data_IF_977346614617
#
_entry.id   IF_977346614617
#
_cell.length_a   1.000
_cell.length_b   1.000
_cell.length_c   1.000
_cell.angle_alpha   90.00
_cell.angle_beta   90.00
_cell.angle_gamma   90.00
#
_symmetry.space_group_name_H-M   'P 1'
#
loop_
_entity.id
_entity.type
_entity.pdbx_description
1 polymer ?
#
# COMPACT_ATOMS: atom_id res chain seq x y z
N UNK A 1 -35.61 93.06 -13.11
CA UNK A 1 -35.42 91.54 -12.63
C UNK A 1 -36.29 90.31 -12.94
N UNK A 2 -35.42 89.16 -13.60
CA UNK A 2 -35.59 88.07 -14.14
C UNK A 2 -36.35 87.01 -13.44
N UNK A 3 -37.05 86.23 -13.96
CA UNK A 3 -37.43 84.92 -13.68
C UNK A 3 -36.40 83.55 -13.26
N UNK A 4 -37.56 82.94 -11.94
CA UNK A 4 -36.62 81.62 -11.78
C UNK A 4 -38.15 80.69 -12.34
N UNK A 5 -37.56 79.80 -13.32
CA UNK A 5 -38.21 78.65 -13.43
C UNK A 5 -37.64 77.09 -12.97
N UNK A 6 -38.99 75.93 -12.65
CA UNK A 6 -38.56 74.85 -12.91
C UNK A 6 -37.90 73.94 -12.98
N UNK A 7 -37.45 72.93 -11.69
CA UNK A 7 -37.53 71.73 -12.11
C UNK A 7 -37.29 69.92 -11.54
N UNK A 8 -38.07 69.37 -11.22
CA UNK A 8 -37.87 67.73 -9.82
C UNK A 8 -37.23 66.94 -11.18
N UNK A 9 -36.79 66.04 -10.18
CA UNK A 9 -36.21 64.26 -11.08
C UNK A 9 -34.98 63.89 -9.93
N UNK A 10 -35.45 63.68 -8.40
CA UNK A 10 -34.20 63.09 -8.28
C UNK A 10 -34.87 61.67 -7.22
N UNK A 11 -36.12 60.63 -7.82
CA UNK A 11 -36.93 59.58 -6.72
C UNK A 11 -36.22 58.40 -7.34
N UNK A 12 -36.14 57.91 -8.83
CA UNK A 12 -35.54 56.37 -9.81
C UNK A 12 -34.78 55.74 -9.45
N UNK A 13 -33.65 56.64 -8.71
CA UNK A 13 -32.03 55.72 -9.13
C UNK A 13 -31.41 54.69 -8.35
N UNK A 14 -32.39 54.38 -6.98
CA UNK A 14 -31.64 53.56 -5.96
C UNK A 14 -31.81 52.14 -5.90
N UNK A 15 -33.34 51.37 -6.72
CA UNK A 15 -33.57 50.36 -6.42
C UNK A 15 -32.88 49.30 -7.77
N UNK A 16 -32.73 50.10 -8.82
CA UNK A 16 -32.06 49.23 -9.88
C UNK A 16 -30.66 48.45 -9.84
N UNK A 17 -29.68 49.63 -8.72
CA UNK A 17 -28.36 48.92 -8.73
C UNK A 17 -28.22 48.07 -7.71
N UNK A 18 -29.42 48.13 -6.73
CA UNK A 18 -29.23 47.08 -5.42
C UNK A 18 -29.38 45.21 -6.40
N UNK A 19 -30.22 45.64 -7.11
CA UNK A 19 -30.78 43.87 -7.88
C UNK A 19 -29.58 43.75 -8.94
N UNK A 20 -28.54 44.35 -9.41
CA UNK A 20 -27.68 44.50 -9.74
C UNK A 20 -26.58 43.70 -9.11
N UNK A 21 -26.52 43.59 -7.86
CA UNK A 21 -25.50 43.12 -7.04
C UNK A 21 -25.70 41.86 -6.64
N UNK A 22 -27.17 41.56 -6.31
CA UNK A 22 -27.28 40.18 -6.07
C UNK A 22 -27.09 38.81 -6.99
N UNK A 23 -27.45 39.44 -7.88
CA UNK A 23 -26.70 38.44 -9.46
C UNK A 23 -25.69 38.24 -9.70
N UNK A 24 -24.31 38.61 -9.06
CA UNK A 24 -23.11 38.18 -9.41
C UNK A 24 -22.31 38.24 -8.91
N UNK A 25 -23.00 36.93 -8.40
CA UNK A 25 -22.26 36.02 -7.48
C UNK A 25 -21.89 34.44 -8.17
N UNK A 26 -20.57 34.28 -8.95
CA UNK A 26 -20.31 33.52 -10.12
C UNK A 26 -20.62 32.44 -9.38
N UNK A 27 -21.23 31.08 -9.99
CA UNK A 27 -21.32 30.12 -9.14
C UNK A 27 -20.04 28.71 -10.07
N UNK A 28 -18.97 29.54 -9.82
CA UNK A 28 -17.74 29.11 -10.09
C UNK A 28 -16.77 29.03 -9.22
N UNK A 29 -17.30 28.01 -8.35
CA UNK A 29 -16.69 27.71 -6.95
C UNK A 29 -17.26 25.93 -6.68
N UNK A 30 -16.88 25.14 -7.38
CA UNK A 30 -16.87 23.91 -7.39
C UNK A 30 -15.99 23.18 -8.75
N UNK A 31 -14.68 23.76 -8.70
CA UNK A 31 -13.62 22.30 -9.53
C UNK A 31 -12.59 23.46 -9.03
N UNK A 32 -12.08 22.79 -7.82
CA UNK A 32 -10.97 22.85 -7.52
C UNK A 32 -10.45 21.29 -8.80
N UNK A 33 -9.36 21.79 -9.73
CA UNK A 33 -8.93 21.25 -10.55
C UNK A 33 -7.73 21.27 -9.38
N UNK A 34 -7.18 19.95 -8.98
CA UNK A 34 -6.26 19.40 -8.24
C UNK A 34 -4.88 19.69 -9.46
N UNK A 35 -4.43 20.64 -9.73
CA UNK A 35 -3.07 21.05 -10.33
C UNK A 35 -2.18 19.81 -9.76
N UNK A 36 -1.80 18.90 -10.15
CA UNK A 36 -0.61 18.20 -9.94
C UNK A 36 0.40 18.84 -9.59
N UNK A 37 0.53 19.50 -8.08
CA UNK A 37 1.99 20.24 -7.75
C UNK A 37 2.91 19.18 -8.27
N UNK A 38 3.89 20.05 -8.94
CA UNK A 38 5.44 19.21 -9.44
C UNK A 38 6.34 18.66 -8.58
N UNK A 39 6.03 18.63 -7.67
CA UNK A 39 6.05 18.18 -6.29
C UNK A 39 6.35 16.56 -6.16
N UNK A 40 7.58 15.91 -6.26
CA UNK A 40 8.03 14.45 -6.43
C UNK A 40 6.90 14.15 -5.16
N UNK A 41 6.80 12.93 -4.84
CA UNK A 41 6.76 11.75 -3.85
C UNK A 41 7.82 10.54 -4.08
N UNK A 42 7.91 10.08 -2.62
CA UNK A 42 8.36 9.34 -2.74
C UNK A 42 8.20 7.97 -2.06
N UNK A 43 8.08 6.70 -2.34
CA UNK A 43 8.04 5.29 -1.28
C UNK A 43 9.03 4.32 -0.91
N UNK A 44 9.32 4.12 -0.15
CA UNK A 44 10.50 3.48 0.60
C UNK A 44 10.62 2.72 1.33
N UNK A 45 10.82 1.56 0.60
CA UNK A 45 10.57 0.33 0.96
C UNK A 45 11.82 -0.35 1.92
N UNK A 46 11.60 -0.53 2.91
CA UNK A 46 12.60 -1.47 3.63
C UNK A 46 12.31 -3.10 3.77
N UNK A 47 12.77 -3.95 4.12
CA UNK A 47 13.24 -5.38 3.95
C UNK A 47 13.33 -5.84 5.58
N UNK A 48 12.73 -6.69 6.20
CA UNK A 48 13.19 -7.43 7.29
C UNK A 48 13.03 -8.77 7.13
N UNK A 49 13.71 -9.72 7.88
CA UNK A 49 13.97 -11.13 7.80
C UNK A 49 13.54 -11.56 8.93
N UNK A 50 12.72 -12.27 9.70
CA UNK A 50 12.72 -13.31 10.83
C UNK A 50 13.13 -15.09 10.31
N UNK A 51 14.17 -14.87 11.22
CA UNK A 51 14.37 -16.49 11.01
C UNK A 51 15.87 -16.51 11.02
N UNK A 52 16.51 -18.18 11.51
CA UNK A 52 17.38 -18.16 12.09
C UNK A 52 18.51 -18.59 10.68
N UNK A 53 19.54 -18.06 10.02
CA UNK A 53 20.07 -17.78 9.20
C UNK A 53 20.12 -18.71 8.00
N UNK A 54 20.10 -17.98 6.62
CA UNK A 54 19.51 -18.78 5.44
C UNK A 54 20.20 -17.79 4.41
N UNK A 55 20.28 -17.89 3.04
CA UNK A 55 20.36 -16.85 1.67
C UNK A 55 19.22 -15.89 1.57
N UNK A 56 19.27 -14.36 2.54
CA UNK A 56 18.38 -13.43 2.03
C UNK A 56 18.49 -12.82 0.87
N UNK A 57 17.94 -13.45 0.27
CA UNK A 57 18.07 -13.24 -0.95
C UNK A 57 16.62 -11.92 -1.68
N UNK A 58 17.63 -11.11 -1.88
CA UNK A 58 16.33 -9.73 -2.97
C UNK A 58 15.36 -9.96 -2.70
N UNK A 59 13.99 -9.76 -2.80
CA UNK A 59 12.89 -10.06 -2.82
C UNK A 59 11.88 -8.84 -4.42
N UNK A 60 11.71 -9.21 -5.48
CA UNK A 60 10.59 -8.41 -6.45
C UNK A 60 9.46 -7.72 -5.78
N UNK A 61 9.55 -6.75 -5.90
CA UNK A 61 8.25 -5.80 -5.37
C UNK A 61 7.86 -5.23 -6.66
N UNK A 62 6.56 -4.93 -6.13
CA UNK A 62 5.42 -3.84 -7.66
C UNK A 62 4.46 -3.05 -6.43
N UNK A 63 4.56 -2.36 -7.14
CA UNK A 63 3.73 -0.97 -6.70
C UNK A 63 2.38 -0.80 -7.59
N UNK A 64 1.26 -1.08 -6.52
CA UNK A 64 0.15 -1.20 -7.06
C UNK A 64 -0.83 0.42 -6.55
N UNK A 65 -1.27 0.98 -7.22
CA UNK A 65 -1.77 2.40 -6.81
C UNK A 65 -2.92 2.48 -7.63
N UNK A 66 -3.95 3.66 -6.87
CA UNK A 66 -5.68 3.47 -7.19
C UNK A 66 -5.76 4.23 -8.83
N UNK A 67 -4.81 5.07 -9.36
CA UNK A 67 -4.66 5.57 -11.17
C UNK A 67 -3.98 4.72 -11.77
N UNK A 68 -3.82 3.48 -11.35
CA UNK A 68 -3.00 2.48 -12.62
C UNK A 68 -1.65 2.73 -12.51
N UNK A 69 -1.14 3.56 -11.72
CA UNK A 69 0.60 4.07 -11.80
C UNK A 69 0.91 3.10 -11.94
N UNK A 70 1.76 2.36 -12.77
CA UNK A 70 2.67 1.04 -12.87
C UNK A 70 4.31 2.02 -13.06
N UNK A 71 4.84 1.68 -11.88
CA UNK A 71 6.36 1.80 -11.92
C UNK A 71 7.07 0.66 -12.15
N UNK A 72 8.43 0.04 -12.73
CA UNK A 72 9.06 -1.04 -12.79
C UNK A 72 9.01 -1.73 -11.49
N UNK A 73 9.28 -3.19 -11.58
CA UNK A 73 9.69 -3.88 -10.15
C UNK A 73 11.22 -2.84 -9.47
N UNK A 74 10.93 -3.18 -8.09
CA UNK A 74 12.29 -3.13 -7.18
C UNK A 74 12.56 -4.30 -7.09
N UNK A 75 14.25 -4.47 -6.88
CA UNK A 75 14.86 -5.72 -5.91
C UNK A 75 14.96 -5.49 -4.82
N UNK A 76 14.10 -5.08 -3.67
CA UNK A 76 14.53 -5.03 -2.27
C UNK A 76 15.55 -5.66 -1.61
N UNK A 77 16.68 -5.26 -1.24
CA UNK A 77 17.42 -5.97 -0.32
C UNK A 77 17.49 -5.63 1.02
N UNK A 78 17.82 -6.38 2.27
CA UNK A 78 17.52 -6.41 3.56
C UNK A 78 18.26 -5.17 3.66
N UNK A 79 20.04 -4.94 3.52
CA UNK A 79 20.67 -3.75 3.64
C UNK A 79 20.69 -2.73 3.41
N UNK A 80 19.67 -2.77 2.44
CA UNK A 80 19.70 -1.68 1.34
C UNK A 80 17.93 -1.26 0.38
N UNK A 81 17.62 -0.23 1.50
CA UNK A 81 16.06 -0.07 1.36
C UNK A 81 16.26 0.84 -0.42
N UNK A 82 15.05 0.56 -1.10
CA UNK A 82 14.72 0.76 -2.17
C UNK A 82 13.52 2.07 -2.23
N UNK A 83 13.46 2.96 -3.72
CA UNK A 83 12.75 3.74 -3.44
C UNK A 83 12.01 3.54 -5.06
N UNK A 84 10.77 4.08 -4.85
CA UNK A 84 9.40 4.60 -5.71
C UNK A 84 9.77 6.22 -5.93
N UNK A 85 9.66 6.56 -6.76
CA UNK A 85 9.72 8.26 -7.04
C UNK A 85 8.56 8.36 -7.59
N UNK A 86 7.41 9.50 -7.60
CA UNK A 86 6.04 9.32 -8.05
C UNK A 86 6.36 11.30 -8.49
N UNK A 87 6.23 11.25 -10.11
CA UNK A 87 6.23 12.88 -10.35
C UNK A 87 4.91 13.23 -10.62
N UNK A 88 3.64 12.65 -10.21
CA UNK A 88 2.67 13.27 -10.95
C UNK A 88 1.43 12.61 -9.79
N UNK A 89 1.70 12.92 -8.17
CA UNK A 89 0.75 12.56 -7.77
C UNK A 89 -0.39 13.97 -7.26
N UNK A 90 -1.52 13.52 -6.81
CA UNK A 90 -2.66 14.71 -6.59
C UNK A 90 -2.16 15.50 -5.33
N UNK A 91 -2.74 16.40 -5.17
CA UNK A 91 -2.51 17.07 -3.95
C UNK A 91 -3.32 16.53 -2.77
N UNK A 92 -4.16 15.84 -2.75
CA UNK A 92 -4.92 15.18 -1.98
C UNK A 92 -4.09 13.64 -1.42
N UNK A 93 -3.08 13.03 -2.04
CA UNK A 93 -2.28 12.00 -1.69
C UNK A 93 -3.26 11.04 -2.89
N UNK A 94 -1.98 10.20 -3.05
CA UNK A 94 -2.80 8.51 -3.56
C UNK A 94 -2.70 7.20 -2.68
N UNK A 95 -3.37 6.35 -2.84
CA UNK A 95 -3.32 4.91 -1.70
C UNK A 95 -2.42 4.06 -2.83
N UNK A 96 -1.50 3.75 -2.20
CA UNK A 96 -0.73 2.83 -2.83
C UNK A 96 -0.81 1.14 -2.14
N UNK A 97 -0.36 0.21 -2.60
CA UNK A 97 0.50 -0.60 -1.86
C UNK A 97 1.27 -1.45 -2.56
N UNK A 98 2.41 -1.99 -1.90
CA UNK A 98 3.33 -2.77 -2.48
C UNK A 98 3.12 -4.07 -2.23
N UNK A 99 3.76 -5.05 -3.47
CA UNK A 99 3.25 -6.15 -3.18
C UNK A 99 4.77 -7.02 -3.53
N UNK A 100 4.87 -8.04 -2.88
CA UNK A 100 5.83 -9.20 -2.88
C UNK A 100 5.64 -9.85 -3.62
N UNK A 101 6.40 -10.82 -4.43
CA UNK A 101 6.25 -11.68 -5.05
C UNK A 101 6.83 -12.79 -4.36
N UNK A 102 5.67 -13.94 -3.26
CA UNK A 102 5.65 -14.73 -2.80
C UNK A 102 6.48 -16.18 -3.12
N UNK A 103 7.44 -16.55 -2.32
CA UNK A 103 7.86 -18.00 -2.71
C UNK A 103 8.23 -19.00 -2.08
N UNK A 104 8.03 -20.53 -2.37
CA UNK A 104 8.05 -21.69 -1.49
C UNK A 104 9.04 -21.39 -0.08
N UNK A 105 10.17 -20.42 -0.18
CA UNK A 105 10.93 -20.28 0.85
C UNK A 105 10.42 -19.49 2.22
N UNK A 106 9.39 -18.66 1.88
CA UNK A 106 9.27 -17.83 2.99
C UNK A 106 7.97 -17.32 3.34
N UNK A 107 7.02 -16.93 4.17
CA UNK A 107 5.41 -16.09 4.18
C UNK A 107 5.75 -14.81 4.18
N UNK A 108 5.42 -13.79 3.34
CA UNK A 108 5.43 -12.56 3.04
C UNK A 108 4.53 -12.04 3.66
N UNK A 109 4.70 -10.99 4.66
CA UNK A 109 3.92 -10.19 5.57
C UNK A 109 3.95 -8.57 5.25
N UNK A 110 2.85 -8.59 4.58
CA UNK A 110 3.17 -6.87 3.63
C UNK A 110 1.81 -5.74 4.44
N UNK A 111 1.35 -6.11 5.35
CA UNK A 111 0.40 -5.71 6.42
C UNK A 111 0.93 -4.27 6.61
N UNK A 112 2.44 -3.63 6.98
CA UNK A 112 2.49 -2.50 6.78
C UNK A 112 2.71 -1.32 5.45
N UNK A 113 2.67 -2.43 3.92
CA UNK A 113 3.17 -2.07 3.08
C UNK A 113 1.44 -2.05 2.36
N UNK A 114 0.51 -2.08 2.91
CA UNK A 114 -1.06 -2.03 2.52
C UNK A 114 -1.56 -0.63 2.57
N UNK A 115 -2.37 0.43 1.79
CA UNK A 115 -3.00 1.51 1.80
C UNK A 115 -2.22 2.95 1.89
N UNK A 116 -0.76 2.52 1.51
CA UNK A 116 0.01 3.75 2.01
C UNK A 116 -0.62 5.18 1.25
N UNK A 117 -0.96 6.28 2.14
CA UNK A 117 -0.41 7.17 1.97
C UNK A 117 -0.06 8.18 1.19
N UNK A 118 0.25 8.22 0.27
CA UNK A 118 1.52 9.12 -0.35
C UNK A 118 0.84 10.46 -1.05
N UNK A 119 1.74 11.18 -0.29
CA UNK A 119 1.64 13.20 -0.32
C UNK A 119 2.36 14.01 -1.46
N UNK A 120 2.48 14.65 -1.69
CA UNK A 120 3.24 15.40 -2.34
C UNK A 120 4.30 16.15 -1.42
N UNK A 121 5.48 16.20 -1.68
CA UNK A 121 6.51 16.52 -1.05
C UNK A 121 6.38 15.70 0.69
N UNK A 122 6.02 14.44 0.94
CA UNK A 122 5.90 13.93 1.92
C UNK A 122 6.35 12.48 1.55
N UNK A 123 7.33 11.79 1.81
CA UNK A 123 7.76 10.92 1.49
C UNK A 123 7.15 9.66 2.11
N UNK A 124 6.37 8.55 1.67
CA UNK A 124 5.68 7.12 2.69
C UNK A 124 6.85 5.77 2.43
N UNK A 125 6.47 5.12 3.99
CA UNK A 125 7.89 4.56 4.06
C UNK A 125 7.12 2.99 4.74
N UNK A 126 7.64 2.06 4.25
CA UNK A 126 6.72 0.69 4.36
C UNK A 126 7.95 -0.48 4.92
N UNK A 127 7.68 -1.64 5.06
CA UNK A 127 8.62 -2.35 5.54
C UNK A 127 7.93 -4.00 5.21
N UNK A 128 8.80 -4.40 4.40
CA UNK A 128 8.33 -5.79 4.00
C UNK A 128 9.08 -7.26 4.65
N UNK A 129 8.09 -7.83 5.54
CA UNK A 129 8.56 -8.57 6.25
C UNK A 129 8.14 -9.78 6.21
N UNK A 130 9.42 -11.05 5.42
CA UNK A 130 9.64 -12.34 5.78
C UNK A 130 9.74 -12.84 6.62
N UNK A 131 9.42 -14.05 6.84
CA UNK A 131 9.52 -15.05 7.97
C UNK A 131 9.62 -16.26 7.25
N UNK A 132 11.12 -16.91 7.41
CA UNK A 132 11.67 -18.02 7.21
C UNK A 132 10.32 -19.42 7.39
N UNK A 133 10.13 -19.97 6.13
CA UNK A 133 9.17 -21.40 6.39
C UNK A 133 10.35 -22.56 6.69
N UNK A 134 10.59 -22.84 7.98
CA UNK A 134 11.13 -24.05 8.62
C UNK A 134 10.14 -25.21 7.90
N UNK A 135 10.47 -25.75 7.20
CA UNK A 135 9.20 -26.94 6.40
C UNK A 135 9.90 -28.45 7.69
N UNK A 136 9.97 -28.18 8.95
CA UNK A 136 10.55 -29.22 9.62
C UNK A 136 9.07 -29.50 9.96
N UNK A 137 7.69 -29.23 9.96
CA UNK A 137 6.17 -29.50 10.47
C UNK A 137 6.12 -30.85 9.08
N UNK A 138 6.00 -30.89 8.02
CA UNK A 138 6.32 -31.14 7.13
C UNK A 138 7.25 -32.66 6.98
N UNK A 139 8.31 -32.44 7.38
CA UNK A 139 9.78 -33.60 7.84
C UNK A 139 9.37 -34.51 9.15
N UNK A 140 8.76 -33.74 10.04
CA UNK A 140 8.54 -34.39 11.45
C UNK A 140 7.00 -35.55 10.67
N UNK A 141 6.06 -34.78 9.85
CA UNK A 141 4.96 -35.49 9.65
C UNK A 141 5.45 -37.32 9.01
N UNK A 142 6.00 -36.99 7.83
CA UNK A 142 6.66 -37.85 7.03
C UNK A 142 7.39 -39.09 7.73
N UNK A 143 8.55 -38.45 8.51
CA UNK A 143 9.33 -39.58 9.26
C UNK A 143 8.71 -40.06 10.71
N UNK A 144 7.83 -39.21 10.87
CA UNK A 144 6.96 -39.69 12.74
C UNK A 144 6.04 -41.07 11.78
N UNK A 145 5.13 -40.64 10.87
CA UNK A 145 4.72 -41.55 10.27
C UNK A 145 5.16 -42.95 10.09
N UNK A 146 6.13 -43.22 9.23
CA UNK A 146 7.33 -44.32 8.80
C UNK A 146 7.72 -44.89 10.43
N UNK A 147 8.09 -44.01 11.39
CA UNK A 147 8.70 -44.25 12.89
C UNK A 147 7.89 -45.50 13.20
N UNK A 148 6.36 -44.92 13.33
CA UNK A 148 5.50 -45.26 13.92
C UNK A 148 5.40 -47.03 13.50
N UNK A 149 5.07 -46.75 12.11
CA UNK A 149 4.81 -48.38 11.20
C UNK A 149 5.77 -49.76 11.92
N UNK A 150 6.88 -48.58 11.73
CA UNK A 150 8.29 -49.65 11.57
C UNK A 150 8.32 -50.11 13.39
N UNK A 151 7.78 -49.28 14.22
CA UNK A 151 8.17 -49.83 16.00
C UNK A 151 6.70 -50.76 16.02
N UNK A 152 5.41 -50.76 15.15
CA UNK A 152 4.27 -51.80 15.20
C UNK A 152 5.12 -52.63 14.50
N UNK A 153 5.28 -52.89 13.13
CA UNK A 153 6.05 -54.32 12.52
C UNK A 153 6.65 -55.18 13.40
N UNK A 154 7.76 -54.02 14.15
CA UNK A 154 8.94 -54.57 14.99
C UNK A 154 8.33 -55.40 16.36
N UNK A 155 7.71 -54.67 17.00
CA UNK A 155 6.89 -54.98 18.06
C UNK A 155 6.24 -56.51 17.63
N UNK A 156 5.28 -56.55 16.87
CA UNK A 156 4.31 -57.54 15.91
C UNK A 156 5.65 -59.07 15.56
N UNK A 157 7.13 -58.70 15.00
CA UNK A 157 7.85 -59.79 14.75
C UNK A 157 8.36 -60.52 16.16
N UNK A 158 8.70 -59.33 16.76
CA UNK A 158 9.54 -59.62 18.15
C UNK A 158 8.27 -60.49 18.69
N UNK A 159 6.95 -60.14 18.67
CA UNK A 159 6.40 -61.26 19.67
C UNK A 159 5.78 -62.65 18.68
N UNK A 160 5.75 -62.62 17.19
CA UNK A 160 6.01 -63.95 17.03
C UNK A 160 6.83 -64.89 16.71
N UNK A 161 8.14 -64.19 16.72
CA UNK A 161 9.68 -64.83 17.03
C UNK A 161 9.26 -65.41 18.67
N UNK A 162 8.93 -64.83 19.66
CA UNK A 162 9.31 -65.21 20.60
C UNK A 162 8.02 -66.26 20.92
N UNK A 163 7.15 -66.74 20.46
CA UNK A 163 5.71 -67.80 20.25
C UNK A 163 5.80 -68.86 19.45
N UNK A 164 7.10 -68.68 18.61
CA UNK A 164 7.69 -70.08 17.69
C UNK A 164 8.56 -70.76 18.47
N UNK A 165 9.54 -70.14 19.32
CA UNK A 165 10.98 -70.61 20.06
C UNK A 165 10.24 -71.21 21.08
N UNK A 166 9.64 -71.72 21.45
CA UNK A 166 8.88 -72.25 22.31
C UNK A 166 8.08 -73.44 22.43
#
# INVERSE_FOLDING_TARGET
MPTMRAYPRFLRLTAAVLLLLLYAIPVDLVAQSGTPSGETAEILVYKKWIGASGNEEAVEAHLLCENDVRLPPLRVHRDRPEAWLLSSVPDEGILCSVLEVERDTFVADMEDCRDLLVVPGRGAECTLVNTKVVKRIDMLNRYGLVMMIAVMLGAGLAAVHRHTRL
#
